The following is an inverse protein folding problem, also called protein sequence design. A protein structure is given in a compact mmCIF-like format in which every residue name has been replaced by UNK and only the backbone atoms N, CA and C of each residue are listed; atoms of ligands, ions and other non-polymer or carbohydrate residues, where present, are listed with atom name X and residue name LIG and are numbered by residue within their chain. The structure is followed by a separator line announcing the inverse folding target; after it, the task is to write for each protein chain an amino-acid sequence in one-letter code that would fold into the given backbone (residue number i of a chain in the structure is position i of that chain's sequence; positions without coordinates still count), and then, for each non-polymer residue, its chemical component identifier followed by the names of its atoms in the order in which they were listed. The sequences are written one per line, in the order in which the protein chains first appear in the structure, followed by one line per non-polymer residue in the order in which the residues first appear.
data_IF_318364738106
#
_entry.id   IF_318364738106
#
_cell.length_a   1.000
_cell.length_b   1.000
_cell.length_c   1.000
_cell.angle_alpha   90.00
_cell.angle_beta   90.00
_cell.angle_gamma   90.00
#
_symmetry.space_group_name_H-M   'P 1'
#
loop_
_entity.id
_entity.type
_entity.pdbx_description
1 polymer ?
#
# COMPACT_ATOMS: atom_id res chain seq x y z
N UNK A 1 -31.27 -12.79 20.85
CA UNK A 1 -30.16 -13.39 20.43
C UNK A 1 -29.23 -12.10 20.71
N UNK A 2 -28.07 -11.90 22.07
CA UNK A 2 -27.47 -10.91 22.58
C UNK A 2 -26.56 -10.73 21.30
N UNK A 3 -26.67 -9.64 20.64
CA UNK A 3 -25.04 -9.17 19.79
C UNK A 3 -24.50 -8.73 20.24
N UNK A 4 -23.44 -9.27 21.03
CA UNK A 4 -22.58 -8.37 22.37
C UNK A 4 -21.25 -8.90 21.93
N UNK A 5 -20.61 -7.94 21.10
CA UNK A 5 -19.14 -7.95 20.87
C UNK A 5 -17.98 -8.09 21.68
N UNK A 6 -17.38 -9.23 21.88
CA UNK A 6 -16.23 -9.01 22.66
C UNK A 6 -15.07 -9.35 22.06
N UNK A 7 -14.54 -8.49 22.33
CA UNK A 7 -13.02 -7.71 21.68
C UNK A 7 -11.94 -8.50 22.27
N UNK A 8 -11.34 -9.53 21.94
CA UNK A 8 -10.22 -10.36 22.69
C UNK A 8 -9.51 -9.66 23.02
N UNK A 9 -9.06 -9.12 24.46
CA UNK A 9 -8.01 -8.52 25.17
C UNK A 9 -6.61 -9.16 24.28
N UNK A 10 -5.69 -8.74 24.19
CA UNK A 10 -4.31 -9.63 24.15
C UNK A 10 -3.85 -8.34 24.87
N UNK A 11 -2.92 -8.27 25.92
CA UNK A 11 -2.17 -7.44 26.86
C UNK A 11 -0.67 -7.57 26.58
N UNK A 12 -0.62 -6.47 25.60
CA UNK A 12 0.94 -6.19 25.60
C UNK A 12 0.71 -4.50 25.87
N UNK A 13 1.89 -3.83 26.50
CA UNK A 13 1.72 -2.27 26.77
C UNK A 13 1.36 -1.60 25.77
N UNK A 14 1.69 -2.07 24.69
CA UNK A 14 1.42 -1.18 23.48
C UNK A 14 -0.32 -0.96 23.18
N UNK A 15 -0.79 -2.53 23.28
CA UNK A 15 -2.08 -2.62 23.10
C UNK A 15 -3.28 -1.80 24.38
N UNK A 16 -2.54 -1.95 25.92
CA UNK A 16 -3.02 -1.06 26.58
C UNK A 16 -2.87 0.50 26.48
N UNK A 17 -2.53 1.67 25.77
CA UNK A 17 -2.60 2.61 25.59
C UNK A 17 -3.43 2.76 23.90
N UNK A 18 -3.41 1.73 23.09
CA UNK A 18 -4.34 1.72 22.03
C UNK A 18 -5.76 1.07 22.26
N UNK A 19 -6.06 0.52 23.63
CA UNK A 19 -7.47 0.30 24.34
C UNK A 19 -7.72 0.94 24.92
N UNK A 20 -6.71 2.08 25.77
CA UNK A 20 -7.35 3.12 26.41
C UNK A 20 -7.91 4.37 25.37
N UNK A 21 -7.78 4.29 24.91
CA UNK A 21 -7.93 5.65 23.34
C UNK A 21 -9.30 5.08 22.84
N UNK A 22 -9.40 3.58 22.80
CA UNK A 22 -10.97 2.81 22.32
C UNK A 22 -12.43 3.04 23.49
N UNK A 23 -11.20 2.81 24.63
CA UNK A 23 -12.28 3.07 25.66
C UNK A 23 -13.29 4.46 26.27
N UNK A 24 -11.99 5.22 25.93
CA UNK A 24 -12.97 6.70 25.90
C UNK A 24 -13.67 7.02 24.81
N UNK A 25 -13.50 6.48 23.79
CA UNK A 25 -14.63 6.57 22.41
C UNK A 25 -15.95 5.97 22.16
N UNK A 26 -15.50 4.50 22.88
CA UNK A 26 -16.53 3.47 22.62
C UNK A 26 -17.03 3.29 24.20
N UNK A 27 -18.30 3.24 24.40
CA UNK A 27 -19.27 2.60 25.33
C UNK A 27 -20.03 0.93 24.98
N UNK A 28 -20.43 0.25 25.93
CA UNK A 28 -21.02 -1.05 25.56
C UNK A 28 -21.96 -1.35 24.44
N UNK A 29 -22.95 0.03 24.49
CA UNK A 29 -23.88 0.52 23.76
C UNK A 29 -23.85 0.91 22.42
N UNK A 30 -22.19 0.80 21.92
CA UNK A 30 -22.01 1.36 20.74
C UNK A 30 -21.87 0.18 19.56
N UNK A 31 -22.79 0.23 18.67
CA UNK A 31 -22.29 -0.63 17.56
C UNK A 31 -21.49 -0.67 16.82
N UNK A 32 -21.27 -1.80 16.11
CA UNK A 32 -20.34 -2.08 15.01
C UNK A 32 -19.90 -1.46 14.33
N UNK A 33 -21.12 -0.93 13.45
CA UNK A 33 -21.30 0.84 12.36
C UNK A 33 -21.10 2.30 13.01
N UNK A 34 -21.51 2.01 14.76
CA UNK A 34 -20.89 3.69 15.37
C UNK A 34 -19.64 3.36 15.70
N UNK A 35 -19.02 2.73 15.80
CA UNK A 35 -17.69 2.23 16.34
C UNK A 35 -16.87 2.75 14.87
N UNK A 36 -17.12 1.91 13.94
CA UNK A 36 -16.70 2.40 12.50
C UNK A 36 -16.35 3.77 12.16
N UNK A 37 -17.78 4.62 12.57
CA UNK A 37 -18.05 5.97 11.79
C UNK A 37 -17.08 6.64 12.91
N UNK A 38 -17.13 6.53 13.89
CA UNK A 38 -16.07 7.40 15.36
C UNK A 38 -14.71 7.35 14.84
N UNK A 39 -14.46 5.89 14.88
CA UNK A 39 -12.62 6.06 14.58
C UNK A 39 -12.45 5.98 13.47
N UNK A 40 -13.19 6.07 12.01
CA UNK A 40 -13.26 6.66 10.58
C UNK A 40 -12.88 8.74 11.33
N UNK A 41 -13.90 9.05 11.80
CA UNK A 41 -14.01 10.79 11.97
C UNK A 41 -12.84 11.08 12.35
N UNK A 42 -12.34 10.42 13.51
CA UNK A 42 -11.08 10.54 14.57
C UNK A 42 -9.66 10.73 13.74
N UNK A 43 -9.82 9.54 12.71
CA UNK A 43 -8.49 9.17 11.98
C UNK A 43 -8.18 10.61 11.18
N UNK A 44 -9.80 10.67 10.11
CA UNK A 44 -9.71 12.35 9.74
C UNK A 44 -8.82 13.43 9.89
N UNK A 45 -9.64 13.71 11.23
CA UNK A 45 -9.17 14.76 11.90
C UNK A 45 -7.85 14.96 12.43
N UNK A 46 -6.66 13.23 12.57
CA UNK A 46 -5.46 13.12 12.55
C UNK A 46 -4.81 13.37 11.67
N UNK A 47 -4.74 12.68 10.45
CA UNK A 47 -4.87 12.87 8.82
C UNK A 47 -4.22 14.35 8.75
N UNK A 48 -5.40 15.49 8.76
CA UNK A 48 -5.51 16.22 8.11
C UNK A 48 -4.06 17.43 9.73
N UNK A 49 -3.70 16.78 10.26
CA UNK A 49 -2.69 17.61 11.24
C UNK A 49 -1.37 16.94 10.85
N UNK A 50 -1.07 15.66 10.21
CA UNK A 50 0.37 15.01 10.30
C UNK A 50 0.60 15.53 8.64
N UNK A 51 -0.14 15.64 7.74
CA UNK A 51 -0.21 15.46 6.56
C UNK A 51 0.73 17.27 5.96
N UNK A 52 0.75 18.14 6.61
CA UNK A 52 1.73 19.44 6.49
C UNK A 52 3.02 19.16 6.90
N UNK A 53 3.48 18.74 5.66
CA UNK A 53 5.33 18.72 5.75
C UNK A 53 5.81 18.37 4.38
N UNK A 54 6.95 18.31 3.64
CA UNK A 54 7.67 18.46 2.54
C UNK A 54 7.59 17.80 1.69
N UNK A 55 6.29 16.33 1.65
CA UNK A 55 6.09 15.33 1.03
C UNK A 55 5.17 16.11 -0.46
N UNK A 56 4.43 16.54 -0.03
CA UNK A 56 3.45 17.58 -1.15
C UNK A 56 3.97 17.61 -2.51
N UNK A 57 5.35 18.09 -2.18
CA UNK A 57 6.42 18.45 -3.41
C UNK A 57 6.75 17.14 -4.16
N UNK A 58 6.73 15.88 -3.49
CA UNK A 58 7.62 14.44 -4.49
C UNK A 58 6.17 13.72 -4.91
N UNK A 59 5.04 13.99 -4.57
CA UNK A 59 3.68 13.69 -4.93
C UNK A 59 2.47 14.22 -4.46
N UNK A 60 2.43 15.39 -5.23
CA UNK A 60 1.41 16.33 -5.66
C UNK A 60 0.05 15.88 -6.22
N UNK A 61 0.35 14.96 -7.48
CA UNK A 61 -0.51 14.08 -7.85
C UNK A 61 -1.34 13.20 -7.09
N UNK A 62 -0.74 11.91 -6.78
CA UNK A 62 -0.99 11.21 -6.39
C UNK A 62 -1.93 11.85 -4.77
N UNK A 63 -1.23 12.23 -4.00
CA UNK A 63 -1.42 13.13 -2.62
C UNK A 63 -3.18 13.65 -2.90
N UNK A 64 -3.36 14.84 -4.03
CA UNK A 64 -4.42 15.53 -4.21
C UNK A 64 -5.23 14.52 -4.91
N UNK A 65 -5.14 13.53 -5.43
CA UNK A 65 -6.29 12.22 -6.03
C UNK A 65 -6.45 11.61 -4.92
N UNK A 66 -5.59 10.67 -4.25
CA UNK A 66 -5.95 9.91 -2.57
C UNK A 66 -6.77 10.60 -1.89
N UNK A 67 -6.66 12.28 -1.66
CA UNK A 67 -7.17 13.17 -0.40
C UNK A 67 -9.07 13.23 -0.72
N UNK A 68 -9.10 13.57 -2.46
CA UNK A 68 -10.66 13.63 -2.95
C UNK A 68 -11.33 12.66 -2.87
N UNK A 69 -10.63 11.13 -2.65
CA UNK A 69 -11.40 9.84 -3.10
C UNK A 69 -11.22 8.92 -2.06
N UNK A 70 -10.18 8.86 -1.69
CA UNK A 70 -9.52 7.69 -0.45
C UNK A 70 -10.46 8.00 0.70
N UNK A 71 -10.95 7.31 1.56
CA UNK A 71 -11.30 7.46 2.99
C UNK A 71 -9.87 6.92 3.93
N UNK A 72 -9.92 7.83 5.16
CA UNK A 72 -8.78 7.92 5.91
C UNK A 72 -7.79 7.06 6.33
N UNK A 73 -8.36 5.81 6.17
CA UNK A 73 -7.05 4.52 6.63
C UNK A 73 -6.50 4.87 5.28
N UNK A 74 -7.28 4.58 4.11
CA UNK A 74 -6.38 3.91 3.10
C UNK A 74 -5.42 5.57 2.46
N UNK A 75 -5.63 6.83 3.03
CA UNK A 75 -4.95 8.10 2.75
C UNK A 75 -3.98 8.10 3.46
N UNK A 76 -4.20 7.87 4.89
CA UNK A 76 -2.84 7.51 5.42
C UNK A 76 -1.80 6.40 5.38
N UNK A 77 -2.46 5.47 5.17
CA UNK A 77 -1.69 4.32 4.46
C UNK A 77 -0.85 4.74 3.15
N UNK A 78 -1.43 5.18 2.09
CA UNK A 78 -0.58 5.68 1.19
C UNK A 78 0.20 6.61 1.34
N UNK A 79 -0.09 7.76 2.62
CA UNK A 79 1.02 8.83 2.86
C UNK A 79 2.44 7.76 3.60
N UNK A 80 2.19 7.10 4.24
CA UNK A 80 3.03 6.40 5.39
C UNK A 80 3.94 5.68 3.83
N UNK A 81 3.48 5.37 2.89
CA UNK A 81 4.13 4.44 2.15
C UNK A 81 4.84 5.18 0.95
N UNK A 82 4.47 6.38 0.80
CA UNK A 82 5.16 7.37 0.57
C UNK A 82 6.67 7.79 0.94
N UNK A 83 6.14 8.21 2.33
CA UNK A 83 7.31 8.62 3.03
C UNK A 83 8.30 7.42 3.24
N UNK A 84 7.85 6.03 2.75
CA UNK A 84 9.48 5.32 3.24
C UNK A 84 9.55 4.89 1.82
N UNK A 85 9.21 5.26 0.71
CA UNK A 85 9.37 5.41 -0.46
C UNK A 85 10.94 5.55 -0.49
N UNK A 86 11.01 7.41 0.09
CA UNK A 86 12.18 7.85 -0.16
C UNK A 86 13.14 7.06 0.44
N UNK A 87 13.42 5.88 1.05
CA UNK A 87 14.55 5.20 1.25
C UNK A 87 15.04 4.56 0.24
N UNK A 88 14.33 4.50 -0.82
CA UNK A 88 14.92 3.11 -1.55
C UNK A 88 15.46 3.84 -3.11
N UNK A 89 15.89 2.95 -3.43
CA UNK A 89 16.62 3.32 -4.88
C UNK A 89 15.82 2.38 -6.21
N UNK A 90 16.11 2.62 -7.55
CA UNK A 90 15.57 2.02 -8.56
C UNK A 90 16.33 1.51 -9.37
N UNK A 91 16.57 0.61 -10.07
CA UNK A 91 17.44 0.01 -11.29
C UNK A 91 16.61 -0.69 -11.79
N UNK A 92 16.53 -0.57 -13.05
CA UNK A 92 15.77 -1.06 -14.57
C UNK A 92 16.67 -2.15 -14.54
N UNK A 93 15.59 -3.50 -14.39
CA UNK A 93 16.41 -4.94 -15.44
C UNK A 93 15.94 -4.79 -16.83
N UNK A 94 16.78 -4.80 -17.76
CA UNK A 94 16.76 -5.45 -19.03
C UNK A 94 16.89 -6.79 -19.12
N UNK A 95 15.80 -7.16 -19.83
CA UNK A 95 15.91 -8.43 -20.40
C UNK A 95 17.10 -8.65 -21.32
N UNK A 96 18.43 -9.70 -21.51
CA UNK A 96 18.50 -9.71 -22.74
C UNK A 96 18.40 -10.09 -23.82
N UNK A 97 18.33 -9.44 -24.69
CA UNK A 97 17.53 -9.85 -25.83
C UNK A 97 17.92 -11.30 -26.22
N UNK A 98 17.08 -12.23 -26.54
CA UNK A 98 16.47 -13.84 -26.13
C UNK A 98 16.59 -14.78 -25.04
N UNK A 99 16.61 -13.73 -24.02
CA UNK A 99 15.73 -14.39 -23.17
C UNK A 99 14.42 -14.81 -22.38
N UNK A 100 14.03 -15.57 -22.86
CA UNK A 100 12.39 -16.30 -22.29
C UNK A 100 12.52 -16.17 -21.05
N UNK A 101 13.43 -16.31 -20.57
CA UNK A 101 12.82 -16.71 -18.63
C UNK A 101 13.60 -16.06 -17.73
N UNK A 102 13.11 -15.83 -16.58
CA UNK A 102 13.83 -15.03 -15.59
C UNK A 102 14.49 -16.02 -14.25
N UNK A 103 15.20 -16.98 -15.03
CA UNK A 103 15.80 -17.80 -14.42
C UNK A 103 17.03 -17.06 -13.49
N UNK A 104 17.48 -15.73 -13.91
CA UNK A 104 18.78 -15.10 -13.08
C UNK A 104 18.16 -14.31 -11.86
N UNK A 105 17.11 -14.30 -11.34
CA UNK A 105 16.21 -13.27 -10.23
C UNK A 105 17.23 -14.40 -8.91
N UNK A 106 17.88 -13.88 -8.30
CA UNK A 106 18.59 -13.62 -7.03
C UNK A 106 17.95 -15.11 -5.79
N UNK A 107 19.34 -15.61 -5.30
CA UNK A 107 18.95 -16.88 -4.62
C UNK A 107 18.31 -16.58 -3.36
N UNK A 108 17.58 -15.45 -3.00
CA UNK A 108 16.53 -14.87 -1.91
C UNK A 108 16.78 -15.35 -0.46
N UNK A 109 17.77 -14.47 -0.05
CA UNK A 109 18.43 -14.85 1.20
C UNK A 109 18.02 -13.76 2.33
N UNK A 110 17.02 -13.09 2.39
CA UNK A 110 16.35 -11.95 2.99
C UNK A 110 15.17 -11.77 3.77
N UNK A 111 14.75 -11.78 4.96
CA UNK A 111 13.69 -11.79 5.16
C UNK A 111 13.11 -11.02 5.63
N UNK A 112 11.48 -11.04 5.40
CA UNK A 112 10.34 -9.98 5.18
C UNK A 112 9.27 -10.45 3.93
N UNK A 113 8.81 -11.23 4.56
CA UNK A 113 7.51 -11.87 3.67
C UNK A 113 7.26 -11.32 2.24
N UNK A 114 8.01 -12.26 1.58
CA UNK A 114 7.80 -11.95 -0.05
C UNK A 114 7.63 -13.26 -1.02
N UNK A 115 6.69 -13.09 -1.59
CA UNK A 115 6.91 -14.22 -3.15
C UNK A 115 7.93 -14.04 -3.58
N UNK A 116 8.31 -15.27 -4.42
CA UNK A 116 9.13 -15.05 -4.83
C UNK A 116 8.88 -14.29 -6.19
N UNK A 117 9.87 -13.56 -6.73
CA UNK A 117 9.86 -12.84 -7.67
C UNK A 117 9.94 -13.97 -9.35
N UNK A 118 10.99 -15.03 -9.09
CA UNK A 118 10.46 -15.82 -10.13
C UNK A 118 8.69 -16.42 -10.35
N UNK A 119 8.52 -17.03 -9.43
CA UNK A 119 7.14 -17.62 -9.00
C UNK A 119 5.86 -16.76 -9.58
N UNK A 120 6.44 -15.09 -9.38
CA UNK A 120 5.46 -14.18 -9.58
C UNK A 120 5.49 -14.05 -11.30
N UNK A 121 6.50 -13.86 -11.61
CA UNK A 121 6.61 -13.78 -13.28
C UNK A 121 6.51 -15.17 -14.12
N UNK A 122 6.18 -16.27 -13.75
CA UNK A 122 5.59 -17.32 -13.67
C UNK A 122 4.09 -17.16 -13.65
N UNK A 123 3.57 -16.83 -12.71
CA UNK A 123 2.17 -16.77 -12.49
C UNK A 123 1.94 -15.40 -13.86
N UNK A 124 2.13 -14.48 -13.61
CA UNK A 124 1.98 -13.64 -14.51
C UNK A 124 1.74 -14.05 -16.47
N UNK A 125 3.21 -15.11 -16.74
CA UNK A 125 2.87 -15.57 -17.72
C UNK A 125 1.70 -16.58 -18.00
N UNK A 126 1.28 -17.55 -16.99
CA UNK A 126 0.32 -18.45 -17.32
C UNK A 126 -1.06 -17.61 -17.03
N UNK A 127 -1.05 -16.25 -17.10
CA UNK A 127 -2.20 -15.89 -16.67
C UNK A 127 -2.39 -14.85 -18.02
N UNK A 128 -1.93 -15.19 -18.78
CA UNK A 128 -0.98 -14.54 -20.28
C UNK A 128 -1.12 -13.29 -20.42
N UNK A 129 -0.83 -12.33 -19.18
CA UNK A 129 -0.31 -11.15 -19.03
C UNK A 129 1.09 -11.09 -19.11
N UNK A 130 1.80 -10.07 -20.33
CA UNK A 130 2.91 -9.70 -20.60
C UNK A 130 3.39 -8.41 -19.73
N UNK A 131 4.78 -8.71 -19.34
CA UNK A 131 5.71 -8.04 -18.30
C UNK A 131 6.28 -7.22 -19.89
N UNK A 132 6.28 -5.55 -19.41
CA UNK A 132 6.66 -4.19 -20.05
C UNK A 132 8.21 -4.31 -19.83
N UNK A 133 8.40 -3.91 -18.71
CA UNK A 133 9.12 -3.95 -17.62
C UNK A 133 9.55 -4.36 -16.18
N UNK A 134 10.55 -4.77 -16.23
CA UNK A 134 10.81 -5.46 -14.20
C UNK A 134 11.82 -4.36 -14.00
N UNK A 135 12.05 -3.70 -12.46
CA UNK A 135 12.08 -3.26 -11.76
C UNK A 135 13.09 -3.55 -10.40
N UNK A 136 13.94 -3.49 -10.21
CA UNK A 136 14.79 -3.79 -8.84
C UNK A 136 14.45 -2.86 -7.78
N UNK A 137 13.83 -2.32 -6.72
CA UNK A 137 13.87 -1.85 -5.83
C UNK A 137 14.93 -1.66 -4.52
N UNK A 138 15.36 -1.50 -4.43
CA UNK A 138 16.64 -1.72 -3.56
C UNK A 138 16.45 -0.48 -2.36
N UNK A 139 16.29 -0.75 -0.86
CA UNK A 139 16.49 -0.33 0.52
C UNK A 139 18.06 0.67 0.77
N UNK A 140 18.03 1.75 0.72
CA UNK A 140 19.44 2.41 0.74
C UNK A 140 20.49 2.33 1.40
N UNK A 141 19.71 2.14 2.41
CA UNK A 141 20.10 1.59 4.18
C UNK A 141 20.70 0.34 4.52
N UNK A 142 19.94 -0.75 4.05
CA UNK A 142 19.98 -2.12 4.54
C UNK A 142 20.36 -2.85 3.33
N UNK A 143 20.23 -2.51 2.06
CA UNK A 143 20.40 -3.49 0.67
C UNK A 143 19.31 -3.87 0.51
N UNK A 144 17.83 -4.45 1.34
CA UNK A 144 17.15 -5.29 0.87
C UNK A 144 16.37 -4.73 -0.36
N UNK A 145 16.10 -6.13 -0.93
CA UNK A 145 15.93 -5.50 -2.48
C UNK A 145 14.38 -6.25 -2.95
N UNK A 146 13.42 -5.37 -3.52
CA UNK A 146 12.29 -5.94 -4.06
C UNK A 146 12.16 -5.60 -5.67
N UNK A 147 10.98 -6.51 -6.67
CA UNK A 147 11.23 -6.79 -7.33
C UNK A 147 9.79 -5.68 -8.05
N UNK A 148 9.71 -5.15 -8.96
CA UNK A 148 8.56 -4.30 -9.30
C UNK A 148 8.42 -4.90 -10.88
N UNK A 149 7.10 -5.60 -11.20
CA UNK A 149 6.94 -5.87 -12.80
C UNK A 149 5.52 -4.92 -13.10
N UNK A 150 5.70 -3.72 -14.17
CA UNK A 150 4.96 -3.07 -15.34
C UNK A 150 4.34 -4.12 -16.31
N UNK A 151 3.41 -4.34 -16.29
CA UNK A 151 2.67 -4.64 -17.58
C UNK A 151 2.44 -3.85 -18.69
N UNK A 152 1.93 -4.12 -19.75
CA UNK A 152 1.92 -3.78 -20.80
C UNK A 152 1.46 -2.57 -21.01
N UNK A 153 0.08 -2.44 -20.14
CA UNK A 153 -0.92 -1.40 -20.29
C UNK A 153 -0.11 -0.06 -20.08
N UNK A 154 0.98 -0.13 -19.11
CA UNK A 154 1.80 0.86 -18.35
C UNK A 154 0.81 1.49 -17.23
N UNK A 155 0.11 1.11 -16.66
CA UNK A 155 -0.80 1.31 -15.67
C UNK A 155 -0.49 -0.19 -14.31
N UNK A 156 -0.79 -0.61 -14.76
CA UNK A 156 -1.04 -2.08 -14.04
C UNK A 156 0.84 -2.27 -13.46
N UNK A 157 0.81 -2.55 -12.20
CA UNK A 157 1.80 -3.30 -11.48
C UNK A 157 1.71 -4.31 -10.73
N UNK A 158 2.84 -5.19 -10.42
CA UNK A 158 2.91 -6.16 -9.64
C UNK A 158 4.08 -5.84 -8.64
N UNK A 159 4.10 -6.11 -7.29
CA UNK A 159 5.13 -6.37 -6.79
C UNK A 159 5.55 -7.49 -5.72
N UNK A 160 6.79 -7.69 -5.72
CA UNK A 160 6.92 -8.84 -5.20
C UNK A 160 6.66 -8.63 -3.45
N UNK A 161 6.28 -7.88 -2.70
CA UNK A 161 5.76 -7.64 -1.71
C UNK A 161 4.09 -8.30 -1.24
N UNK A 162 3.74 -8.13 -2.70
CA UNK A 162 2.41 -8.15 -2.47
C UNK A 162 1.42 -7.19 -1.74
N UNK A 163 1.76 -5.72 -1.43
CA UNK A 163 1.04 -5.31 -0.40
C UNK A 163 -0.37 -4.85 -0.75
N UNK A 164 0.19 -4.28 -2.62
CA UNK A 164 -1.27 -3.79 -3.48
C UNK A 164 -1.90 -4.89 -3.66
N UNK A 165 -1.82 -6.67 -3.75
CA UNK A 165 -2.71 -7.27 -3.95
C UNK A 165 -3.34 -7.70 -2.77
N UNK A 166 -2.50 -7.65 -1.44
CA UNK A 166 -3.56 -8.02 -0.34
C UNK A 166 -3.80 -6.99 0.31
N UNK A 167 -3.42 -5.48 0.65
CA UNK A 167 -4.24 -4.81 0.97
C UNK A 167 -5.21 -3.44 0.24
N UNK A 168 -4.54 -3.81 -1.39
CA UNK A 168 -5.42 -2.57 -2.56
C UNK A 168 -4.93 -1.46 -2.39
N UNK A 169 -3.85 -1.26 -1.74
CA UNK A 169 -3.28 0.04 -1.33
C UNK A 169 -1.80 -0.14 -2.02
N UNK A 170 -1.20 0.67 -2.99
CA UNK A 170 0.04 0.61 -3.46
C UNK A 170 1.31 0.96 -2.72
N UNK A 171 2.29 0.24 -2.55
CA UNK A 171 3.29 -0.04 -1.42
C UNK A 171 4.04 1.13 -1.75
N UNK A 172 5.39 1.16 -1.09
CA UNK A 172 6.18 2.10 -0.54
C UNK A 172 7.11 1.98 -2.58
N UNK A 173 7.45 0.62 -2.27
CA UNK A 173 7.96 0.16 -3.81
C UNK A 173 7.49 1.13 -5.25
N UNK A 174 6.30 0.89 -5.05
CA UNK A 174 5.26 1.39 -6.75
C UNK A 174 5.73 2.91 -6.07
N UNK A 175 5.48 3.80 -4.67
CA UNK A 175 6.17 5.02 -5.07
C UNK A 175 7.41 5.37 -5.25
N UNK A 176 8.14 4.59 -4.45
CA UNK A 176 9.36 5.04 -4.66
C UNK A 176 9.83 4.98 -6.89
N UNK A 177 8.81 3.63 -7.27
CA UNK A 177 9.16 3.92 -8.98
C UNK A 177 8.49 4.89 -9.75
N UNK A 178 7.24 5.64 -8.80
CA UNK A 178 6.87 6.65 -9.86
C UNK A 178 7.55 7.89 -9.34
N UNK A 179 8.02 7.90 -8.69
CA UNK A 179 9.29 9.34 -8.50
C UNK A 179 10.33 9.09 -9.56
N UNK A 180 11.02 8.16 -10.08
CA UNK A 180 11.71 7.76 -11.10
C UNK A 180 11.30 7.63 -12.25
N UNK A 181 10.53 7.32 -13.09
CA UNK A 181 9.79 6.84 -13.97
C UNK A 181 8.48 7.97 -14.64
N UNK A 182 8.86 9.20 -14.88
CA UNK A 182 8.18 10.16 -15.59
C UNK A 182 6.98 9.65 -16.50
N UNK A 183 7.13 8.19 -17.29
CA UNK A 183 5.71 7.71 -17.58
C UNK A 183 5.06 6.91 -16.73
N UNK A 184 5.22 6.31 -15.80
CA UNK A 184 4.23 6.04 -14.91
C UNK A 184 3.42 7.28 -14.10
N UNK A 185 2.26 6.44 -14.57
CA UNK A 185 0.95 7.26 -13.88
C UNK A 185 0.48 6.47 -12.56
N UNK A 186 0.17 7.91 -11.45
CA UNK A 186 -0.69 7.23 -10.84
C UNK A 186 -2.71 7.06 -10.66
N UNK A 187 -3.57 5.90 -11.07
CA UNK A 187 -4.54 6.00 -10.96
C UNK A 187 -5.18 5.71 -9.87
N UNK A 188 -6.35 6.36 -9.57
CA UNK A 188 -6.98 5.98 -8.30
C UNK A 188 -7.42 4.43 -8.38
N UNK A 189 -7.40 4.27 -9.13
CA UNK A 189 -8.13 2.47 -9.73
C UNK A 189 -6.97 1.47 -8.53
N UNK A 190 -5.97 1.87 -8.38
CA UNK A 190 -4.78 1.61 -7.94
C UNK A 190 -5.39 0.75 -6.39
N UNK A 191 -6.08 2.01 -5.76
CA UNK A 191 -7.08 1.54 -4.25
C UNK A 191 -7.66 1.18 -4.63
N UNK A 192 -8.26 0.19 -3.64
CA UNK A 192 -9.64 -0.81 -3.74
C UNK A 192 -10.30 0.13 -3.65
N UNK A 193 -11.90 -0.09 -3.93
CA UNK A 193 -13.01 0.99 -4.52
C UNK A 193 -13.07 1.01 -2.67
N UNK A 194 -13.29 -0.31 -1.55
CA UNK A 194 -14.07 -0.20 -0.60
C UNK A 194 -13.15 0.74 0.50
N UNK A 195 -12.30 1.54 -0.10
CA UNK A 195 -11.68 2.85 0.76
C UNK A 195 -12.26 3.87 0.41
N UNK A 196 -12.80 3.85 -0.88
CA UNK A 196 -13.34 5.43 -1.02
C UNK A 196 -14.49 5.87 -0.34
N UNK A 197 -13.81 7.01 -0.32
CA UNK A 197 -15.06 8.20 0.52
C UNK A 197 -16.52 7.40 0.62
N UNK A 198 -17.08 6.78 0.99
CA UNK A 198 -18.73 6.48 0.32
C UNK A 198 -19.30 7.82 0.83
N UNK A 199 -19.89 8.53 -0.75
CA UNK A 199 -20.75 9.74 -0.49
C UNK A 199 -22.02 9.38 0.49
N UNK A 200 -22.03 9.23 1.43
CA UNK A 200 -23.27 8.96 2.35
C UNK A 200 -24.36 9.32 1.44
N UNK A 201 -25.04 8.71 0.54
CA UNK A 201 -26.50 9.02 0.21
C UNK A 201 -27.17 9.45 1.31
N UNK A 202 -27.23 10.27 1.86
CA UNK A 202 -28.50 10.70 2.79
C UNK A 202 -29.31 10.57 2.07
N UNK A 203 -30.16 9.63 2.26
CA UNK A 203 -31.57 9.39 1.84
C UNK A 203 -32.39 9.42 3.57
#
# INVERSE_FOLDING_TARGET
ISNIFTAGVRTNGRVESENRVNKGLLNAKTTLMQMFTIVNERSTGQTEKEMRNVKEVLFPGPLKILWQHAGPFALNTAYREMEASVFYDVTSLVLPDGMTTWHMINNFKNDKTRISTQWLLQLVAQHGLRVKHLFRIMHVGTGSTHYITLLEDGYRYICDCCMGINLGIPCRHYFKLLTRMSSLRFHIGLVRAWYFISISIYY
#
